data_IF_737795597017
#
_entry.id   IF_737795597017
#
_cell.length_a   1.000
_cell.length_b   1.000
_cell.length_c   1.000
_cell.angle_alpha   90.00
_cell.angle_beta   90.00
_cell.angle_gamma   90.00
#
_symmetry.space_group_name_H-M   'P 1'
#
loop_
_entity.id
_entity.type
_entity.pdbx_description
1 polymer ?
#
# COMPACT_ATOMS: atom_id res chain seq x y z
N UNK A 1 -2.67 -4.21 -9.39
CA UNK A 1 -3.98 -3.85 -9.45
C UNK A 1 -3.76 -2.61 -8.77
N UNK A 2 -4.42 -1.30 -9.60
CA UNK A 2 -4.52 0.00 -8.79
C UNK A 2 -4.92 0.16 -6.91
N UNK A 3 -4.67 1.08 -6.23
CA UNK A 3 -4.41 1.11 -4.78
C UNK A 3 -6.08 1.24 -4.93
N UNK A 4 -6.70 1.06 -4.02
CA UNK A 4 -8.29 1.33 -3.91
C UNK A 4 -8.12 1.99 -2.35
N UNK A 5 -9.17 2.96 -2.81
CA UNK A 5 -9.85 3.85 -1.09
C UNK A 5 -10.16 2.51 -0.15
N UNK A 6 -9.93 3.15 1.22
CA UNK A 6 -10.15 2.09 2.37
C UNK A 6 -8.65 0.94 2.60
N UNK A 7 -8.23 0.83 1.22
CA UNK A 7 -6.63 -0.34 1.59
C UNK A 7 -5.69 0.06 2.48
N UNK A 8 -5.51 -0.75 3.31
CA UNK A 8 -4.18 -0.85 4.33
C UNK A 8 -3.22 -1.49 3.79
N UNK A 9 -2.22 -1.11 4.25
CA UNK A 9 -0.53 -1.32 3.65
C UNK A 9 -0.01 -1.32 4.93
N UNK A 10 1.06 -2.24 5.35
CA UNK A 10 2.09 -2.50 6.23
C UNK A 10 3.59 -2.93 5.95
N UNK A 11 4.31 -2.48 5.82
CA UNK A 11 5.55 -2.56 6.14
C UNK A 11 5.69 -4.19 6.80
N UNK A 12 6.28 -4.94 5.71
CA UNK A 12 6.70 -6.37 6.44
C UNK A 12 8.04 -6.41 7.63
N UNK A 13 8.84 -5.42 7.23
CA UNK A 13 9.89 -5.11 8.48
C UNK A 13 8.93 -4.59 10.05
N UNK A 14 8.91 -6.10 10.86
CA UNK A 14 8.57 -5.44 12.21
C UNK A 14 9.12 -4.05 13.34
N UNK A 15 10.71 -4.20 12.96
CA UNK A 15 10.51 -2.82 13.12
C UNK A 15 10.66 -1.31 12.76
N UNK A 16 10.48 -1.54 11.06
CA UNK A 16 9.64 -0.48 10.86
C UNK A 16 8.47 -0.29 11.15
N UNK A 17 7.39 -1.05 10.60
CA UNK A 17 6.00 -1.19 11.18
C UNK A 17 5.37 0.00 10.92
N UNK A 18 5.52 0.66 9.66
CA UNK A 18 4.71 1.35 9.19
C UNK A 18 3.48 0.93 7.89
N UNK A 19 2.71 1.82 8.69
CA UNK A 19 1.14 1.51 7.95
C UNK A 19 0.70 3.03 7.34
N UNK A 20 -0.05 2.47 6.11
CA UNK A 20 -0.80 3.30 5.04
C UNK A 20 -2.28 3.22 4.60
N UNK A 21 -3.29 3.89 5.08
CA UNK A 21 -4.39 3.93 4.36
C UNK A 21 -4.24 4.34 2.94
N UNK A 22 -5.00 4.16 1.72
CA UNK A 22 -5.28 4.50 1.01
C UNK A 22 -6.27 5.74 1.36
N UNK A 23 -6.67 6.94 0.99
CA UNK A 23 -7.54 8.02 1.33
C UNK A 23 -7.78 8.46 -0.42
N UNK A 24 -7.63 7.63 -0.91
CA UNK A 24 -7.94 8.56 -2.38
C UNK A 24 -7.30 7.34 -3.34
N UNK A 25 -8.12 6.41 -4.36
CA UNK A 25 -7.59 5.91 -5.31
C UNK A 25 -7.28 6.03 -6.91
N UNK A 26 -6.28 5.12 -7.67
CA UNK A 26 -6.22 5.97 -8.76
C UNK A 26 -7.69 5.67 -9.67
N UNK A 27 -7.36 6.81 -10.59
CA UNK A 27 -8.46 6.57 -11.74
C UNK A 27 -8.76 4.99 -12.12
N UNK A 28 -10.46 5.15 -12.46
CA UNK A 28 -10.61 3.49 -13.16
C UNK A 28 -9.95 3.52 -14.50
N UNK A 29 -9.43 2.19 -14.63
CA UNK A 29 -8.36 1.73 -15.85
C UNK A 29 -6.73 2.07 -15.52
N UNK A 30 -6.62 2.77 -14.45
CA UNK A 30 -5.04 2.95 -14.15
C UNK A 30 -4.05 1.57 -14.08
N UNK A 31 -3.21 1.41 -14.94
CA UNK A 31 -3.21 -0.10 -15.30
C UNK A 31 -1.17 -0.44 -14.09
N UNK A 32 -1.72 0.70 -12.81
CA UNK A 32 -0.74 0.22 -12.21
C UNK A 32 -0.71 -0.81 -11.47
N UNK A 33 0.51 -1.72 -11.30
CA UNK A 33 0.12 -2.70 -10.44
C UNK A 33 1.24 -2.82 -8.85
N UNK A 34 1.98 -1.84 -8.76
CA UNK A 34 2.73 -1.52 -7.77
C UNK A 34 2.23 -1.50 -6.25
N UNK A 35 2.60 -2.29 -5.37
CA UNK A 35 2.40 -1.81 -4.24
C UNK A 35 3.31 -0.49 -3.61
N UNK A 36 3.05 0.21 -2.53
CA UNK A 36 3.75 1.45 -2.17
C UNK A 36 4.83 0.61 -1.56
N UNK A 37 6.15 1.81 -1.70
CA UNK A 37 7.21 1.47 -0.66
C UNK A 37 7.12 2.07 0.79
N UNK A 38 7.50 1.68 1.66
CA UNK A 38 7.76 2.20 2.60
C UNK A 38 9.13 2.78 3.09
N UNK A 39 9.22 3.56 3.93
CA UNK A 39 10.33 4.32 4.39
C UNK A 39 11.75 4.03 3.99
N UNK A 40 11.86 2.23 4.09
CA UNK A 40 12.77 1.63 4.51
C UNK A 40 13.19 1.00 3.00
N UNK A 41 12.34 1.73 1.97
CA UNK A 41 12.64 1.20 0.41
C UNK A 41 11.62 -0.53 0.32
N UNK A 42 11.38 -1.47 1.06
CA UNK A 42 10.30 -2.39 1.06
C UNK A 42 9.52 -1.72 0.36
N UNK A 43 8.75 -3.21 -0.34
CA UNK A 43 7.32 -2.85 -1.02
C UNK A 43 6.39 -3.24 0.15
N UNK A 44 5.68 -2.83 0.70
CA UNK A 44 4.63 -2.76 1.59
C UNK A 44 3.51 -3.78 1.34
N UNK A 45 3.01 -4.54 2.60
CA UNK A 45 1.61 -5.80 1.92
C UNK A 45 0.41 -5.21 2.47
N UNK A 46 -0.43 -5.65 1.03
CA UNK A 46 -1.99 -5.40 2.19
C UNK A 46 -2.74 -6.10 3.50
N UNK A 47 -2.76 -4.92 4.23
CA UNK A 47 -3.38 -5.91 5.16
C UNK A 47 -5.13 -5.91 4.84
N UNK A 48 -5.61 -6.74 4.92
CA UNK A 48 -6.66 -7.08 5.01
C UNK A 48 -7.42 -7.28 6.48
N UNK A 49 -8.28 -6.30 7.28
CA UNK A 49 -9.13 -7.10 7.90
C UNK A 49 -9.91 -7.72 7.21
#
# INVERSE_FOLDING_TARGET
MALREGEIYRCPDPQCGCEVTVTRSAAEGCPGQQNPTCCSGHSMEKVSS
#
